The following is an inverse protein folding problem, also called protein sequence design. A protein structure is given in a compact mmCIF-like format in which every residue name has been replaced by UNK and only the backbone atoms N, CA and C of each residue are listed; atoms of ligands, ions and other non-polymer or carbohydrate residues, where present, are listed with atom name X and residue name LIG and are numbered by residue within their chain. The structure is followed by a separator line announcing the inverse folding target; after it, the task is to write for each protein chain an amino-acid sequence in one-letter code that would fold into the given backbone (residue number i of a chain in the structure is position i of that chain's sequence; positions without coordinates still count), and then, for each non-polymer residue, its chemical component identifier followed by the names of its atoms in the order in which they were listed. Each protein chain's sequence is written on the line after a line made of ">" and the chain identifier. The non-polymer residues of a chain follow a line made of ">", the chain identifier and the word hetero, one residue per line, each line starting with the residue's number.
data_IF_431008371021
#
_entry.id   IF_431008371021
#
_cell.length_a   1.000
_cell.length_b   1.000
_cell.length_c   1.000
_cell.angle_alpha   90.00
_cell.angle_beta   90.00
_cell.angle_gamma   90.00
#
_symmetry.space_group_name_H-M   'P 1'
#
loop_
_entity.id
_entity.type
_entity.pdbx_description
1 polymer ?
#
# COMPACT_ATOMS: atom_id res chain seq x y z
N UNK A 1 17.27 -58.31 3.29
CA UNK A 1 16.85 -56.52 3.96
C UNK A 1 17.32 -56.17 2.49
N UNK A 2 15.92 -55.48 1.75
CA UNK A 2 16.48 -54.81 0.15
C UNK A 2 17.07 -53.84 0.50
N UNK A 3 18.61 -53.63 -0.45
CA UNK A 3 18.76 -52.11 -0.23
C UNK A 3 18.02 -50.99 -0.53
N UNK A 4 17.92 -49.87 0.19
CA UNK A 4 17.29 -49.03 -0.11
C UNK A 4 17.25 -47.94 -1.39
N UNK A 5 18.68 -48.68 -2.37
CA UNK A 5 18.50 -47.97 -3.87
C UNK A 5 18.22 -48.51 -4.63
N UNK A 6 17.35 -50.28 -4.59
CA UNK A 6 16.44 -50.79 -5.19
C UNK A 6 15.13 -50.39 -5.21
N UNK A 7 14.50 -49.94 -3.92
CA UNK A 7 13.15 -49.49 -3.66
C UNK A 7 13.57 -47.98 -3.91
N UNK A 8 13.70 -47.26 -4.49
CA UNK A 8 13.98 -45.90 -5.22
C UNK A 8 13.11 -46.04 -6.69
N UNK A 9 13.31 -47.22 -7.37
CA UNK A 9 13.03 -46.76 -8.93
C UNK A 9 11.92 -46.79 -8.56
N UNK A 10 10.07 -46.54 -7.58
CA UNK A 10 9.66 -46.79 -8.06
C UNK A 10 8.78 -45.23 -7.17
N UNK A 11 9.82 -44.25 -6.73
CA UNK A 11 9.84 -43.23 -6.26
C UNK A 11 9.47 -41.68 -6.51
N UNK A 12 8.33 -41.06 -7.37
CA UNK A 12 7.65 -40.02 -8.40
C UNK A 12 8.82 -39.10 -8.04
N UNK A 13 9.65 -38.25 -9.10
CA UNK A 13 10.78 -36.97 -9.11
C UNK A 13 9.37 -35.82 -8.52
N UNK A 14 10.00 -34.42 -8.10
CA UNK A 14 9.95 -33.71 -7.52
C UNK A 14 8.73 -32.67 -9.47
N UNK A 15 7.43 -32.58 -9.59
CA UNK A 15 6.91 -32.00 -10.65
C UNK A 15 6.72 -30.44 -9.98
N UNK A 16 7.40 -29.90 -10.84
CA UNK A 16 6.93 -28.51 -10.49
C UNK A 16 6.66 -27.62 -12.24
N UNK A 17 6.35 -28.52 -12.72
CA UNK A 17 5.28 -27.58 -14.15
C UNK A 17 3.93 -27.47 -13.98
N UNK A 18 3.40 -27.46 -12.59
CA UNK A 18 1.98 -26.75 -12.10
C UNK A 18 2.94 -25.59 -11.19
N UNK A 19 3.14 -24.40 -12.16
CA UNK A 19 3.48 -22.82 -11.59
C UNK A 19 2.69 -22.69 -10.59
N UNK A 20 1.11 -22.93 -10.61
CA UNK A 20 0.48 -22.49 -9.67
C UNK A 20 0.81 -22.83 -7.78
N UNK A 21 0.89 -23.89 -8.07
CA UNK A 21 1.17 -24.94 -6.82
C UNK A 21 2.32 -25.00 -6.17
N UNK A 22 3.45 -25.07 -6.58
CA UNK A 22 5.47 -25.59 -6.81
C UNK A 22 5.17 -25.18 -5.03
N UNK A 23 4.87 -24.91 -4.36
CA UNK A 23 5.47 -24.83 -3.02
C UNK A 23 4.61 -26.12 -1.95
N UNK A 24 3.19 -26.13 -2.64
CA UNK A 24 2.24 -27.43 -2.51
C UNK A 24 2.71 -28.35 -2.75
N UNK A 25 3.17 -28.52 -3.94
CA UNK A 25 3.93 -29.87 -4.52
C UNK A 25 5.05 -30.34 -3.77
N UNK A 26 5.96 -29.01 -3.38
CA UNK A 26 6.75 -29.35 -2.45
C UNK A 26 7.04 -30.07 -1.20
N UNK A 27 6.11 -29.34 -0.74
CA UNK A 27 5.92 -29.52 0.58
C UNK A 27 5.19 -31.33 0.61
N UNK A 28 3.54 -31.57 -0.16
CA UNK A 28 3.84 -32.97 -0.39
C UNK A 28 5.05 -34.33 -0.51
N UNK A 29 5.34 -33.51 -1.76
CA UNK A 29 6.75 -34.61 -2.42
C UNK A 29 7.56 -34.96 -0.69
N UNK A 30 8.17 -33.85 -0.11
CA UNK A 30 8.90 -33.72 1.02
C UNK A 30 8.58 -34.78 2.07
N UNK A 31 7.25 -34.23 2.42
CA UNK A 31 6.46 -35.33 3.39
C UNK A 31 6.19 -37.13 2.71
N UNK A 32 5.99 -37.34 1.41
CA UNK A 32 6.46 -38.53 1.18
C UNK A 32 7.73 -39.09 1.35
N UNK A 33 8.98 -38.11 0.72
CA UNK A 33 9.98 -38.58 0.59
C UNK A 33 10.82 -38.54 2.39
N UNK A 34 10.59 -38.03 3.37
CA UNK A 34 10.59 -38.27 4.75
C UNK A 34 10.22 -39.60 4.85
N UNK A 35 8.63 -39.62 4.95
CA UNK A 35 7.99 -41.07 4.99
C UNK A 35 8.61 -42.11 4.72
N UNK A 36 9.19 -42.30 3.12
CA UNK A 36 9.75 -43.08 2.45
C UNK A 36 11.34 -43.60 3.52
N UNK A 37 11.97 -42.18 3.64
CA UNK A 37 13.01 -42.74 4.44
C UNK A 37 12.91 -43.68 6.07
N UNK A 38 11.58 -43.12 6.82
CA UNK A 38 11.07 -43.45 8.31
C UNK A 38 11.07 -44.73 7.80
N UNK A 39 10.32 -45.09 6.19
CA UNK A 39 10.02 -46.69 6.37
C UNK A 39 11.10 -47.32 5.66
N UNK A 40 11.83 -46.92 5.39
CA UNK A 40 12.97 -47.58 4.09
C UNK A 40 14.49 -47.89 5.46
N UNK A 41 14.38 -46.57 5.81
CA UNK A 41 15.72 -46.54 6.67
C UNK A 41 15.26 -46.16 8.43
N UNK A 42 14.37 -46.87 8.58
CA UNK A 42 14.30 -46.75 10.12
C UNK A 42 15.15 -46.71 11.03
N UNK A 43 16.31 -47.32 11.10
CA UNK A 43 17.74 -47.23 11.83
C UNK A 43 18.66 -46.77 11.48
N UNK A 44 18.46 -45.94 10.63
CA UNK A 44 19.04 -44.39 9.94
C UNK A 44 20.34 -45.13 9.38
N UNK A 45 20.47 -46.14 8.88
CA UNK A 45 21.84 -46.88 8.39
C UNK A 45 22.47 -45.75 7.36
N UNK A 46 21.85 -45.13 6.78
CA UNK A 46 21.92 -44.42 5.41
C UNK A 46 21.84 -43.24 5.90
N UNK A 47 22.01 -42.47 7.11
CA UNK A 47 21.89 -40.89 7.17
C UNK A 47 22.67 -40.06 6.81
N UNK A 48 24.24 -40.26 6.69
CA UNK A 48 25.35 -39.81 5.89
C UNK A 48 24.95 -39.73 4.26
N UNK A 49 24.17 -40.82 3.94
CA UNK A 49 23.90 -40.71 2.34
C UNK A 49 22.36 -40.16 2.37
N UNK A 50 21.52 -39.62 3.23
CA UNK A 50 20.38 -39.64 2.50
C UNK A 50 20.01 -38.18 1.84
N UNK A 51 21.26 -37.26 2.01
CA UNK A 51 21.43 -36.08 1.20
C UNK A 51 21.40 -36.57 -0.69
N UNK A 52 22.32 -37.46 -0.63
CA UNK A 52 22.72 -38.35 -1.69
C UNK A 52 21.61 -39.06 -2.41
N UNK A 53 20.79 -39.27 -1.64
CA UNK A 53 19.57 -40.42 -1.70
C UNK A 53 18.57 -38.67 -2.31
N UNK A 54 17.98 -37.75 -1.81
CA UNK A 54 17.34 -36.81 -2.05
C UNK A 54 17.49 -36.58 -3.18
N UNK A 55 18.61 -36.06 -3.55
CA UNK A 55 19.35 -35.85 -4.68
C UNK A 55 18.77 -36.72 -5.83
N UNK A 56 19.39 -37.99 -5.86
CA UNK A 56 18.56 -39.00 -6.54
C UNK A 56 16.81 -39.12 -6.77
N UNK A 57 16.51 -39.02 -6.22
CA UNK A 57 15.13 -38.72 -5.69
C UNK A 57 14.38 -37.72 -6.84
N UNK A 58 14.99 -36.42 -6.43
CA UNK A 58 14.21 -34.96 -6.43
C UNK A 58 13.85 -34.55 -7.76
N UNK A 59 14.56 -35.40 -8.94
CA UNK A 59 14.43 -35.08 -9.89
C UNK A 59 15.54 -34.49 -10.78
N UNK A 60 15.33 -33.33 -12.19
CA UNK A 60 15.93 -32.82 -12.96
C UNK A 60 16.40 -31.45 -12.20
N UNK A 61 14.84 -30.69 -12.56
CA UNK A 61 14.82 -29.75 -11.52
C UNK A 61 15.10 -29.16 -10.38
N UNK A 62 14.81 -30.47 -9.60
CA UNK A 62 15.02 -30.17 -7.95
C UNK A 62 16.87 -30.25 -8.27
N UNK A 63 17.43 -31.10 -8.60
CA UNK A 63 19.20 -30.94 -8.71
C UNK A 63 19.45 -29.28 -9.18
N UNK A 64 18.91 -29.02 -10.03
CA UNK A 64 18.92 -27.54 -10.64
C UNK A 64 19.09 -26.54 -9.55
N UNK A 65 18.24 -26.97 -8.73
CA UNK A 65 17.68 -25.91 -7.48
C UNK A 65 18.95 -25.86 -6.42
N UNK A 66 19.21 -27.09 -6.37
CA UNK A 66 20.41 -27.33 -5.37
C UNK A 66 21.34 -27.14 -6.01
N UNK A 67 21.99 -27.01 -7.29
CA UNK A 67 23.39 -26.51 -7.21
C UNK A 67 23.38 -24.80 -7.49
N UNK A 68 22.18 -24.52 -7.50
CA UNK A 68 22.01 -22.77 -7.24
C UNK A 68 21.92 -22.52 -5.85
N UNK A 69 21.59 -23.51 -4.63
CA UNK A 69 21.82 -23.24 -3.35
C UNK A 69 23.06 -22.84 -3.24
N UNK A 70 23.69 -24.51 -3.19
CA UNK A 70 25.09 -24.65 -2.85
C UNK A 70 25.94 -25.03 -3.32
N UNK A 71 26.40 -23.71 -4.09
CA UNK A 71 27.58 -23.30 -5.20
C UNK A 71 28.83 -23.54 -4.56
N UNK A 72 29.60 -24.85 -4.62
CA UNK A 72 31.04 -25.24 -3.96
C UNK A 72 31.26 -25.75 -2.67
N UNK A 73 29.90 -26.14 -2.31
CA UNK A 73 30.05 -26.79 -0.91
C UNK A 73 30.17 -27.63 -0.73
N UNK A 74 30.82 -28.76 0.09
CA UNK A 74 31.06 -30.20 0.78
C UNK A 74 29.55 -30.48 0.87
N UNK A 75 28.88 -31.66 0.59
CA UNK A 75 27.18 -32.03 1.20
C UNK A 75 26.87 -31.61 2.74
N UNK A 76 25.89 -31.00 2.44
CA UNK A 76 25.81 -30.95 3.69
C UNK A 76 24.07 -31.71 4.62
N UNK A 77 24.32 -31.97 5.53
CA UNK A 77 22.99 -32.62 6.16
C UNK A 77 21.68 -32.50 5.73
N UNK A 78 20.96 -33.74 5.82
CA UNK A 78 19.67 -33.58 5.25
C UNK A 78 18.64 -32.53 5.85
N UNK A 79 19.08 -32.07 6.76
CA UNK A 79 18.11 -30.71 7.69
C UNK A 79 18.32 -29.37 7.29
N UNK A 80 19.82 -29.37 7.26
CA UNK A 80 20.08 -28.02 5.95
C UNK A 80 19.70 -28.03 4.87
N UNK A 81 19.72 -28.70 3.88
CA UNK A 81 19.31 -29.12 2.53
C UNK A 81 18.09 -28.63 2.78
N UNK A 82 16.89 -29.50 3.15
CA UNK A 82 15.68 -29.68 3.11
C UNK A 82 15.27 -28.16 3.54
N UNK A 83 15.85 -27.59 5.08
CA UNK A 83 15.46 -25.83 5.13
C UNK A 83 15.51 -25.18 3.75
N UNK A 84 16.49 -24.81 3.18
CA UNK A 84 16.83 -23.81 2.33
C UNK A 84 15.84 -24.24 0.98
N UNK A 85 15.81 -25.46 0.81
CA UNK A 85 14.58 -25.76 -0.46
C UNK A 85 13.93 -25.77 -0.39
N UNK A 86 13.29 -25.44 1.32
CA UNK A 86 11.37 -25.46 1.93
C UNK A 86 11.68 -23.72 1.89
N UNK A 87 12.69 -22.66 2.01
CA UNK A 87 12.29 -21.37 1.75
C UNK A 87 12.77 -21.28 -0.01
N UNK A 88 13.02 -21.88 -0.37
CA UNK A 88 13.59 -21.72 -2.27
C UNK A 88 12.16 -22.09 -2.71
N UNK A 89 11.43 -23.02 -2.23
CA UNK A 89 9.92 -23.66 -3.36
C UNK A 89 8.94 -22.67 -2.64
N UNK A 90 9.04 -22.96 -1.47
CA UNK A 90 7.55 -21.95 -0.95
C UNK A 90 7.75 -20.49 -1.05
N UNK A 91 8.83 -19.74 -0.87
CA UNK A 91 8.51 -18.17 -1.22
C UNK A 91 9.49 -17.96 -2.76
N UNK A 92 9.79 -18.37 -3.47
CA UNK A 92 10.68 -18.56 -4.69
C UNK A 92 11.74 -17.45 -4.83
N UNK A 93 11.30 -15.95 -5.64
CA UNK A 93 12.10 -14.85 -5.59
C UNK A 93 11.43 -14.25 -5.17
N UNK A 94 10.68 -14.35 -3.75
CA UNK A 94 9.57 -13.41 -3.36
C UNK A 94 10.76 -12.03 -2.63
N UNK A 95 10.70 -11.21 -2.78
CA UNK A 95 11.53 -10.24 -2.37
C UNK A 95 10.64 -8.81 -1.38
N UNK A 96 10.93 -8.15 -0.29
CA UNK A 96 10.58 -7.21 0.43
C UNK A 96 10.15 -6.19 -0.99
N UNK A 97 8.98 -5.79 -1.15
CA UNK A 97 9.37 -4.59 -2.16
C UNK A 97 9.72 -3.28 -1.68
N UNK A 98 10.03 -2.04 -2.29
CA UNK A 98 10.51 -0.65 -1.85
C UNK A 98 9.27 0.10 -1.53
N UNK A 99 9.43 0.22 0.05
CA UNK A 99 7.93 0.80 0.07
C UNK A 99 7.04 0.07 1.16
N UNK A 100 7.23 -1.44 1.16
CA UNK A 100 5.90 -2.17 1.86
C UNK A 100 6.77 -2.00 3.17
N UNK A 101 5.79 -2.00 4.14
CA UNK A 101 5.88 -2.34 5.50
C UNK A 101 6.76 -3.60 5.86
N UNK A 102 7.43 -3.71 7.13
CA UNK A 102 7.91 -5.53 7.38
C UNK A 102 6.37 -5.77 7.95
N UNK A 103 5.84 -5.28 8.11
CA UNK A 103 4.39 -5.89 8.63
C UNK A 103 3.96 -6.96 7.34
N UNK A 104 3.56 -5.87 6.20
CA UNK A 104 3.00 -6.36 5.02
C UNK A 104 3.54 -7.02 4.23
N UNK A 105 4.97 -7.52 4.09
CA UNK A 105 5.93 -8.28 3.55
C UNK A 105 5.62 -9.47 4.90
N UNK A 106 5.76 -9.86 6.25
CA UNK A 106 5.18 -10.98 7.06
C UNK A 106 3.83 -11.28 6.67
N UNK A 107 2.22 -10.94 6.88
CA UNK A 107 1.43 -11.28 5.97
C UNK A 107 1.32 -11.66 4.82
N UNK A 108 2.33 -11.37 4.34
CA UNK A 108 1.99 -12.17 2.57
C UNK A 108 3.06 -12.87 2.67
N UNK A 109 4.26 -13.00 3.43
CA UNK A 109 4.75 -14.74 3.46
C UNK A 109 3.69 -15.96 4.22
N UNK A 110 3.21 -15.09 5.80
CA UNK A 110 2.82 -15.83 6.52
C UNK A 110 1.54 -16.68 5.34
N UNK A 111 0.71 -16.04 4.34
CA UNK A 111 -0.12 -16.06 3.32
C UNK A 111 0.04 -17.35 2.76
N UNK A 112 1.62 -17.19 2.09
CA UNK A 112 2.16 -17.86 0.98
C UNK A 112 3.18 -19.48 2.03
N UNK A 113 3.24 -19.42 3.27
CA UNK A 113 3.46 -20.84 4.05
C UNK A 113 2.19 -21.37 4.28
N UNK A 114 0.73 -20.70 4.41
CA UNK A 114 -0.05 -21.57 5.04
C UNK A 114 -1.01 -22.07 3.68
N UNK A 115 -0.81 -21.31 2.28
CA UNK A 115 -1.44 -21.68 1.36
C UNK A 115 -0.55 -23.35 0.71
N UNK A 116 0.93 -23.23 0.75
CA UNK A 116 1.80 -24.29 0.64
C UNK A 116 1.04 -25.33 1.89
N UNK A 117 0.61 -25.24 2.63
CA UNK A 117 0.31 -26.47 3.80
C UNK A 117 1.37 -27.03 4.18
N UNK A 118 2.58 -26.21 4.65
CA UNK A 118 3.58 -26.30 5.69
C UNK A 118 3.00 -26.42 6.60
N UNK A 119 3.67 -27.38 7.55
CA UNK A 119 3.55 -27.63 8.93
C UNK A 119 3.62 -26.52 10.02
N UNK A 120 4.82 -25.72 9.89
CA UNK A 120 4.97 -24.27 10.99
C UNK A 120 5.27 -23.53 10.09
N UNK A 121 4.09 -22.62 9.80
CA UNK A 121 4.26 -21.18 9.15
C UNK A 121 5.52 -20.42 9.35
N UNK A 122 5.09 -20.52 10.59
CA UNK A 122 5.88 -19.23 11.57
C UNK A 122 7.03 -19.42 11.78
N UNK A 123 7.84 -20.77 11.79
CA UNK A 123 9.70 -21.39 11.06
C UNK A 123 9.95 -21.09 10.06
N UNK A 124 9.12 -21.21 8.84
CA UNK A 124 9.42 -21.03 7.47
C UNK A 124 9.48 -19.58 7.34
N UNK A 125 8.65 -18.55 7.77
CA UNK A 125 8.73 -17.70 7.23
C UNK A 125 10.10 -16.93 8.34
N UNK A 126 10.14 -17.05 9.45
CA UNK A 126 11.77 -16.98 10.36
C UNK A 126 12.43 -17.32 9.31
N UNK A 127 12.58 -18.13 9.19
CA UNK A 127 13.93 -18.54 7.97
C UNK A 127 14.71 -17.65 6.81
N UNK A 128 13.15 -17.56 6.48
CA UNK A 128 13.08 -16.13 5.22
C UNK A 128 13.21 -14.87 5.29
N UNK A 129 12.91 -14.90 6.46
CA UNK A 129 13.43 -13.41 6.99
C UNK A 129 14.73 -13.23 7.38
N UNK A 130 15.24 -14.33 8.34
CA UNK A 130 16.40 -14.27 8.36
C UNK A 130 17.54 -14.29 7.36
N UNK A 131 17.09 -14.60 6.20
CA UNK A 131 17.78 -15.23 4.54
C UNK A 131 17.61 -13.77 4.12
N UNK A 132 16.63 -12.88 4.09
CA UNK A 132 16.21 -11.53 3.64
C UNK A 132 17.20 -10.56 4.67
N UNK A 133 17.19 -10.96 5.55
CA UNK A 133 17.62 -9.74 6.58
C UNK A 133 19.66 -9.75 6.15
N UNK A 134 19.89 -10.89 6.04
CA UNK A 134 21.22 -11.54 6.00
C UNK A 134 21.78 -10.65 4.70
N UNK A 135 21.19 -10.86 3.37
CA UNK A 135 21.12 -9.75 1.99
C UNK A 135 21.22 -8.66 2.42
N UNK A 136 20.66 -8.35 2.96
CA UNK A 136 19.75 -7.08 3.12
C UNK A 136 21.45 -5.91 3.10
N UNK A 137 21.30 -4.60 2.11
CA UNK A 137 22.47 -4.16 2.66
C UNK A 137 21.95 -2.62 3.33
N UNK A 138 22.24 -3.33 4.36
CA UNK A 138 22.52 -1.97 5.68
C UNK A 138 23.66 -1.01 5.20
N UNK A 139 23.52 0.12 5.91
CA UNK A 139 24.06 1.29 5.88
C UNK A 139 24.22 2.36 7.34
N UNK A 140 25.00 2.50 7.76
CA UNK A 140 24.89 4.22 8.63
C UNK A 140 24.89 3.36 10.16
N UNK A 141 24.10 3.71 11.17
CA UNK A 141 23.58 3.02 12.60
C UNK A 141 23.36 1.79 12.21
N UNK A 142 22.62 1.26 11.12
CA UNK A 142 21.90 -0.37 11.19
C UNK A 142 23.12 -1.42 10.97
N UNK A 143 24.22 -0.61 10.47
CA UNK A 143 25.58 -1.61 10.41
C UNK A 143 26.27 -1.82 11.33
N UNK A 144 26.67 -0.28 11.74
CA UNK A 144 27.21 -0.56 13.61
C UNK A 144 26.15 -1.14 14.40
N UNK A 145 24.64 -1.11 14.44
CA UNK A 145 24.10 -2.02 15.18
C UNK A 145 23.93 -3.50 15.20
N UNK A 146 23.79 -3.89 14.00
CA UNK A 146 24.37 -5.11 13.17
C UNK A 146 25.33 -5.83 14.29
N UNK A 147 26.67 -5.15 13.59
CA UNK A 147 28.27 -5.39 13.78
C UNK A 147 28.27 -5.34 15.46
N UNK A 148 27.30 -5.06 16.47
CA UNK A 148 27.26 -5.16 18.07
C UNK A 148 26.51 -6.29 18.55
N UNK A 149 26.02 -6.77 17.27
CA UNK A 149 25.12 -8.18 18.05
C UNK A 149 26.24 -9.65 17.49
N UNK A 150 27.28 -9.38 16.80
CA UNK A 150 28.57 -9.91 16.32
C UNK A 150 28.03 -10.87 15.37
N UNK A 151 27.86 -12.35 15.07
CA UNK A 151 27.72 -13.45 14.27
C UNK A 151 25.68 -13.08 13.96
N UNK A 152 25.81 -12.36 12.99
CA UNK A 152 24.14 -12.06 13.10
C UNK A 152 23.33 -13.21 12.62
N UNK A 153 23.44 -14.36 12.26
CA UNK A 153 22.63 -15.41 11.59
C UNK A 153 22.51 -16.14 12.97
N UNK A 154 23.47 -16.56 13.37
CA UNK A 154 23.55 -16.94 15.10
C UNK A 154 22.67 -16.20 16.18
N UNK A 155 22.68 -14.91 16.35
CA UNK A 155 21.75 -14.35 16.74
C UNK A 155 20.74 -14.04 16.40
N UNK A 156 20.48 -13.73 15.00
CA UNK A 156 19.05 -14.26 14.60
C UNK A 156 18.03 -15.56 14.88
N UNK A 157 18.75 -16.58 15.01
CA UNK A 157 18.54 -17.78 14.72
C UNK A 157 18.07 -18.31 16.32
N UNK A 158 18.65 -17.74 17.14
CA UNK A 158 18.20 -17.39 18.64
C UNK A 158 16.81 -16.89 19.05
N UNK A 159 16.53 -15.79 18.04
CA UNK A 159 15.60 -14.77 18.49
C UNK A 159 13.84 -15.88 17.94
N UNK A 160 12.78 -15.57 18.33
CA UNK A 160 11.53 -15.89 18.00
C UNK A 160 11.31 -14.96 17.18
N UNK A 161 10.14 -15.31 16.15
CA UNK A 161 9.62 -14.50 15.18
C UNK A 161 9.24 -12.94 15.05
N UNK A 162 8.66 -12.78 16.40
CA UNK A 162 8.45 -11.28 16.81
C UNK A 162 9.83 -10.32 17.23
N UNK A 163 10.47 -10.97 17.51
CA UNK A 163 11.87 -10.46 17.86
C UNK A 163 12.64 -10.05 16.53
N UNK A 164 12.63 -10.76 15.55
CA UNK A 164 13.36 -10.49 14.33
C UNK A 164 12.39 -9.69 13.48
N UNK A 165 11.16 -9.50 13.73
CA UNK A 165 10.65 -8.89 13.15
C UNK A 165 10.83 -7.26 13.75
N UNK A 166 10.81 -6.99 14.91
CA UNK A 166 11.10 -5.87 15.95
C UNK A 166 12.64 -5.31 15.44
N UNK A 167 13.44 -6.67 15.45
CA UNK A 167 14.78 -6.10 14.89
C UNK A 167 15.51 -5.79 13.36
N UNK A 168 14.71 -5.92 12.42
CA UNK A 168 14.11 -5.23 11.51
C UNK A 168 13.77 -4.49 11.56
N UNK A 169 12.93 -4.06 11.81
CA UNK A 169 12.07 -2.40 12.15
C UNK A 169 12.92 -1.65 12.93
N UNK A 170 14.04 -2.00 13.34
CA UNK A 170 14.82 -1.26 14.20
C UNK A 170 15.96 -0.88 13.82
N UNK A 171 16.46 -1.57 12.51
CA UNK A 171 17.61 -1.17 11.49
C UNK A 171 16.57 -0.60 10.45
N UNK A 172 15.81 -0.34 9.51
CA UNK A 172 15.39 0.44 8.61
C UNK A 172 14.88 1.44 9.43
N UNK A 173 14.31 2.19 10.62
CA UNK A 173 14.17 3.18 11.64
C UNK A 173 16.09 3.71 11.71
N UNK A 174 16.97 3.15 11.84
CA UNK A 174 18.17 3.54 11.97
C UNK A 174 19.21 3.84 10.71
N UNK A 175 18.43 3.37 9.53
CA UNK A 175 18.53 3.87 7.99
C UNK A 175 17.79 5.03 7.95
N UNK A 176 16.62 5.44 8.39
CA UNK A 176 16.07 6.51 8.09
C UNK A 176 16.47 7.79 8.81
N UNK A 177 17.16 7.54 10.26
CA UNK A 177 17.95 8.10 11.08
C UNK A 177 19.15 9.11 10.61
N UNK A 178 19.16 8.39 9.18
CA UNK A 178 20.86 9.45 8.70
C UNK A 178 20.51 11.33 8.17
N UNK A 179 19.46 11.14 8.05
CA UNK A 179 18.87 12.32 8.07
C UNK A 179 18.85 13.35 8.56
N UNK A 180 19.13 12.96 9.87
CA UNK A 180 18.86 14.23 10.92
C UNK A 180 19.97 14.40 12.30
N UNK A 181 21.20 14.02 11.59
CA UNK A 181 22.34 14.16 12.48
C UNK A 181 23.14 15.24 12.17
N UNK A 182 23.32 15.53 11.32
CA UNK A 182 23.94 17.22 10.64
C UNK A 182 22.96 18.19 11.70
N UNK A 183 21.97 18.21 12.65
CA UNK A 183 20.77 19.35 13.10
C UNK A 183 20.42 18.51 14.41
N UNK A 184 21.23 18.26 15.45
CA UNK A 184 21.07 18.77 16.92
C UNK A 184 22.17 18.09 18.26
N UNK A 185 22.90 18.98 17.89
CA UNK A 185 23.82 19.58 19.52
C UNK A 185 22.75 20.24 20.21
N UNK A 186 22.22 19.39 21.17
CA UNK A 186 21.00 20.72 22.17
C UNK A 186 19.83 20.44 21.69
N UNK A 187 19.15 19.71 22.16
CA UNK A 187 18.57 20.00 23.88
C UNK A 187 17.27 18.60 23.87
N UNK A 188 17.68 18.07 25.00
CA UNK A 188 17.05 17.43 26.14
C UNK A 188 16.15 18.41 26.24
N UNK A 189 14.87 17.71 26.64
CA UNK A 189 13.62 17.45 27.76
C UNK A 189 12.28 17.10 27.23
N UNK A 190 11.78 16.19 28.51
CA UNK A 190 10.59 15.43 27.72
C UNK A 190 9.23 16.51 27.14
N UNK A 191 8.27 16.55 26.62
CA UNK A 191 6.92 16.54 26.70
C UNK A 191 5.93 16.11 26.06
N UNK A 192 5.13 15.20 25.88
CA UNK A 192 4.17 15.02 25.09
C UNK A 192 4.00 15.53 23.54
N UNK A 193 3.96 15.00 22.57
CA UNK A 193 3.65 15.16 21.11
C UNK A 193 2.99 13.60 21.06
N UNK A 194 1.69 14.47 21.09
CA UNK A 194 0.14 13.72 20.05
C UNK A 194 0.70 13.37 18.91
N UNK A 195 1.22 12.19 18.07
CA UNK A 195 1.57 11.75 16.91
C UNK A 195 0.21 12.46 15.90
N UNK A 196 0.24 13.63 15.52
CA UNK A 196 -0.42 14.33 14.56
C UNK A 196 -0.87 13.76 13.19
N UNK A 197 -0.99 12.69 13.24
CA UNK A 197 -1.20 11.73 11.70
C UNK A 197 -1.73 12.96 10.51
N UNK A 198 -0.91 12.66 9.75
CA UNK A 198 -1.15 13.62 8.46
C UNK A 198 -2.79 13.84 7.77
N UNK A 199 -3.16 15.33 8.37
CA UNK A 199 -4.86 15.34 7.44
C UNK A 199 -4.69 15.31 6.08
N UNK A 200 -3.57 14.97 5.51
CA UNK A 200 -3.46 14.62 3.71
C UNK A 200 -3.67 13.50 3.05
N UNK A 201 -3.53 12.22 3.95
CA UNK A 201 -3.35 10.68 3.89
C UNK A 201 -3.66 9.98 4.86
N UNK A 202 -3.71 10.31 6.49
CA UNK A 202 -3.65 9.97 6.87
C UNK A 202 -3.12 8.96 7.67
N UNK A 203 -1.50 9.43 7.41
CA UNK A 203 -0.11 8.70 7.66
C UNK A 203 0.51 9.30 7.82
N UNK A 204 1.85 9.32 9.12
CA UNK A 204 3.14 10.04 9.81
C UNK A 204 3.82 9.89 8.74
N UNK A 205 4.22 11.48 8.45
CA UNK A 205 5.16 11.53 7.48
C UNK A 205 6.21 12.50 7.62
N UNK A 206 7.48 13.09 6.83
CA UNK A 206 8.03 14.03 6.55
C UNK A 206 7.38 14.59 5.91
N UNK A 207 7.81 16.27 6.06
CA UNK A 207 7.44 17.59 5.42
C UNK A 207 8.22 17.49 4.00
N UNK A 208 6.81 17.45 3.27
CA UNK A 208 6.57 17.21 1.44
C UNK A 208 7.13 15.55 1.33
N UNK A 209 6.90 14.74 2.24
CA UNK A 209 6.40 13.46 2.08
C UNK A 209 5.53 12.40 1.51
N UNK A 210 4.57 13.41 2.13
CA UNK A 210 3.36 12.70 1.53
C UNK A 210 2.96 12.00 0.80
N UNK A 211 2.49 10.92 0.79
CA UNK A 211 2.08 9.72 0.11
C UNK A 211 0.92 10.52 -1.04
N UNK A 212 0.16 11.04 -0.38
CA UNK A 212 -1.15 11.57 -1.15
C UNK A 212 -0.51 13.19 -2.08
N UNK A 213 0.42 13.13 -1.48
CA UNK A 213 1.50 14.51 -2.81
C UNK A 213 1.15 13.94 -4.66
N UNK A 214 0.16 14.78 -5.30
CA UNK A 214 0.34 14.48 -6.51
C UNK A 214 -0.61 13.57 -7.37
N UNK A 215 -1.01 12.91 -5.87
CA UNK A 215 -2.50 11.85 -6.18
C UNK A 215 -4.10 13.05 -6.25
N UNK A 216 -4.68 12.80 -7.50
CA UNK A 216 -5.86 13.18 -7.58
C UNK A 216 -6.68 12.31 -6.76
N UNK A 217 -7.21 12.99 -5.98
CA UNK A 217 -8.95 12.49 -5.37
C UNK A 217 -9.74 12.26 -6.24
N UNK A 218 -10.64 11.61 -5.82
CA UNK A 218 -11.79 10.90 -6.67
C UNK A 218 -13.35 11.62 -6.51
N UNK A 219 -13.37 12.01 -5.67
CA UNK A 219 -13.98 13.00 -4.74
C UNK A 219 -13.79 14.10 -5.32
N UNK A 220 -13.10 14.89 -4.64
CA UNK A 220 -13.01 16.64 -5.13
C UNK A 220 -12.43 16.67 -6.67
N UNK A 221 -11.28 15.40 -7.40
CA UNK A 221 -10.70 15.66 -8.26
C UNK A 221 -9.55 17.04 -7.97
N UNK A 222 -9.36 17.37 -6.95
CA UNK A 222 -8.08 18.05 -6.59
C UNK A 222 -7.14 16.87 -6.01
N UNK A 223 -6.02 17.68 -5.61
CA UNK A 223 -4.75 16.82 -5.52
C UNK A 223 -3.99 17.10 -4.39
N UNK A 224 -3.21 16.36 -3.68
CA UNK A 224 -2.54 15.99 -2.23
C UNK A 224 -3.01 15.79 -1.54
N UNK A 225 -4.29 14.43 -1.30
CA UNK A 225 -5.11 13.88 -0.61
C UNK A 225 -5.75 12.84 -1.00
N UNK A 226 -6.00 11.84 0.18
CA UNK A 226 -6.79 11.16 -0.42
C UNK A 226 -7.77 11.10 -0.23
N UNK A 227 -8.83 10.01 -1.24
CA UNK A 227 -10.39 10.28 -1.35
C UNK A 227 -10.94 9.92 0.34
N UNK A 228 -10.43 9.21 0.73
CA UNK A 228 -10.55 9.28 2.41
C UNK A 228 -10.49 10.17 3.22
N UNK A 229 -9.80 10.83 3.28
CA UNK A 229 -9.50 11.91 3.79
C UNK A 229 -9.94 13.50 3.08
N UNK A 230 -10.69 13.37 1.94
CA UNK A 230 -10.99 14.28 1.49
C UNK A 230 -11.96 15.45 2.39
N UNK A 231 -11.38 16.46 2.81
CA UNK A 231 -12.32 17.20 2.95
C UNK A 231 -13.71 18.53 2.51
N UNK A 232 -13.04 18.16 1.70
CA UNK A 232 -14.64 18.51 0.27
C UNK A 232 -15.99 18.19 0.43
N UNK A 233 -16.70 19.36 1.17
CA UNK A 233 -17.94 19.04 1.35
C UNK A 233 -18.94 18.37 0.30
N UNK A 234 -19.15 17.29 0.09
CA UNK A 234 -20.02 16.95 -0.76
C UNK A 234 -21.61 17.42 -0.84
N UNK A 235 -22.08 18.06 -1.56
CA UNK A 235 -23.56 18.58 -1.85
C UNK A 235 -24.43 17.64 -3.03
N UNK A 236 -25.12 17.04 -2.37
CA UNK A 236 -26.53 16.73 -3.44
C UNK A 236 -27.41 17.42 -3.42
N UNK A 237 -27.66 16.86 -4.66
CA UNK A 237 -29.05 18.59 -5.32
C UNK A 237 -28.84 19.64 -5.04
N UNK A 238 -27.84 20.44 -5.13
CA UNK A 238 -27.22 22.06 -5.06
C UNK A 238 -28.59 23.03 -5.46
N UNK A 239 -28.58 23.91 -4.89
CA UNK A 239 -29.44 24.53 -5.03
C UNK A 239 -29.52 25.91 -5.91
N UNK A 240 -28.29 25.41 -6.34
CA UNK A 240 -27.05 26.63 -7.48
C UNK A 240 -27.33 25.97 -8.77
N UNK A 241 -27.39 24.80 -9.05
CA UNK A 241 -27.22 23.55 -10.16
C UNK A 241 -27.80 22.89 -10.48
N UNK A 242 -28.48 22.28 -9.25
CA UNK A 242 -29.14 21.26 -9.13
C UNK A 242 -28.53 19.77 -9.59
N UNK A 243 -27.43 19.63 -9.43
CA UNK A 243 -26.66 18.45 -9.25
C UNK A 243 -25.63 18.00 -8.23
N UNK A 244 -25.08 16.81 -7.79
CA UNK A 244 -24.47 16.94 -6.74
C UNK A 244 -23.34 16.98 -7.57
N UNK A 245 -22.30 17.81 -6.36
CA UNK A 245 -21.24 17.59 -7.14
C UNK A 245 -20.36 18.33 -5.43
N UNK A 246 -19.15 18.77 -5.55
CA UNK A 246 -18.32 19.09 -4.58
C UNK A 246 -18.55 20.89 -4.43
N UNK A 247 -18.69 21.07 -3.29
CA UNK A 247 -19.15 22.73 -3.14
C UNK A 247 -17.98 23.77 -3.47
N UNK A 248 -16.79 23.63 -4.14
CA UNK A 248 -15.74 24.43 -4.38
C UNK A 248 -16.19 23.81 -5.68
N UNK A 249 -16.87 23.34 -6.41
CA UNK A 249 -16.78 22.95 -7.74
C UNK A 249 -18.18 22.88 -8.37
N UNK A 250 -18.79 23.98 -7.80
CA UNK A 250 -20.06 24.30 -8.16
C UNK A 250 -20.11 24.45 -10.08
N UNK A 251 -21.13 23.47 -10.53
CA UNK A 251 -21.13 24.29 -12.44
C UNK A 251 -21.42 25.85 -12.48
N UNK A 252 -22.26 26.10 -11.56
CA UNK A 252 -23.05 26.96 -11.71
C UNK A 252 -21.80 28.59 -11.50
N UNK A 253 -21.19 28.22 -11.06
CA UNK A 253 -20.05 29.39 -10.31
C UNK A 253 -19.47 29.56 -11.50
N UNK A 254 -19.53 30.96 -11.12
CA UNK A 254 -19.15 32.52 -12.50
C UNK A 254 -20.28 32.25 -13.21
N UNK A 255 -21.58 31.69 -13.60
CA UNK A 255 -22.60 31.31 -14.29
C UNK A 255 -23.53 32.86 -14.30
N UNK A 256 -23.17 33.63 -15.14
CA UNK A 256 -24.54 34.85 -14.76
C UNK A 256 -26.36 34.21 -15.18
N UNK A 257 -26.86 34.37 -14.17
CA UNK A 257 -28.25 34.19 -14.58
C UNK A 257 -28.69 35.22 -15.67
N UNK A 258 -29.68 34.98 -16.82
CA UNK A 258 -30.17 35.91 -17.19
C UNK A 258 -31.52 36.29 -16.66
N UNK A 259 -31.90 35.92 -15.68
CA UNK A 259 -33.32 36.22 -14.69
C UNK A 259 -32.98 37.34 -14.42
N UNK A 260 -31.74 37.89 -13.45
CA UNK A 260 -31.42 38.16 -12.69
C UNK A 260 -30.12 39.02 -12.57
N UNK A 261 -29.39 38.40 -12.96
CA UNK A 261 -28.21 39.33 -13.27
C UNK A 261 -27.02 39.26 -12.90
N UNK A 262 -27.53 38.36 -11.05
CA UNK A 262 -26.69 37.64 -10.30
C UNK A 262 -25.84 36.58 -10.57
N UNK A 263 -24.53 36.17 -10.75
CA UNK A 263 -23.86 35.30 -10.54
C UNK A 263 -23.70 33.73 -9.96
N UNK A 264 -23.34 33.17 -10.13
CA UNK A 264 -23.30 31.68 -9.53
C UNK A 264 -24.58 30.74 -9.14
N UNK A 265 -25.06 30.81 -10.06
CA UNK A 265 -26.62 30.08 -10.18
C UNK A 265 -26.91 29.75 -11.38
N UNK A 266 -27.72 28.70 -12.04
CA UNK A 266 -28.64 28.68 -13.36
C UNK A 266 -29.69 29.58 -13.46
N UNK A 267 -30.24 29.65 -14.10
CA UNK A 267 -31.65 30.71 -15.13
C UNK A 267 -32.45 29.89 -14.07
N UNK A 268 -32.75 28.21 -14.43
CA UNK A 268 -33.80 27.35 -13.68
C UNK A 268 -33.61 27.35 -12.30
N UNK A 269 -32.88 27.78 -11.47
CA UNK A 269 -32.59 27.55 -9.95
C UNK A 269 -32.92 28.94 -9.38
N UNK A 270 -33.13 29.40 -10.32
CA UNK A 270 -33.30 31.08 -9.72
C UNK A 270 -34.39 31.64 -8.94
N UNK A 271 -34.20 31.60 -7.73
CA UNK A 271 -35.29 32.11 -6.66
C UNK A 271 -35.43 33.54 -6.32
N UNK A 272 -34.78 34.43 -7.16
CA UNK A 272 -35.18 35.90 -7.33
C UNK A 272 -36.46 36.57 -7.76
N UNK A 273 -37.19 37.23 -6.73
CA UNK A 273 -38.78 37.40 -6.91
C UNK A 273 -38.81 38.50 -8.49
N UNK A 274 -39.69 38.04 -9.38
CA UNK A 274 -40.21 38.76 -10.35
C UNK A 274 -40.85 39.96 -10.37
N UNK A 275 -40.74 41.09 -10.56
CA UNK A 275 -42.04 42.14 -10.21
C UNK A 275 -42.39 42.08 -11.66
N UNK A 276 -43.79 41.97 -11.68
CA UNK A 276 -45.17 41.84 -12.54
C UNK A 276 -44.68 43.86 -13.02
N UNK A 277 -45.35 43.70 -14.17
CA UNK A 277 -45.41 45.39 -14.79
C UNK A 277 -45.35 46.36 -13.73
N UNK A 278 -43.83 46.36 -13.65
CA UNK A 278 -43.01 47.32 -12.82
C UNK A 278 -43.51 48.73 -13.05
N UNK A 279 -43.68 49.54 -12.15
CA UNK A 279 -44.24 51.19 -12.16
C UNK A 279 -43.35 52.53 -12.93
N UNK A 280 -41.74 51.41 -13.12
CA UNK A 280 -41.05 52.46 -13.58
C UNK A 280 -40.78 51.98 -15.05
N UNK A 281 -41.04 51.28 -15.52
CA UNK A 281 -40.91 50.40 -16.89
C UNK A 281 -41.71 49.95 -17.60
N UNK A 282 -42.65 49.40 -17.01
CA UNK A 282 -43.73 48.86 -17.60
C UNK A 282 -43.43 47.53 -17.77
N UNK A 283 -42.60 46.72 -17.43
CA UNK A 283 -42.28 45.51 -18.02
C UNK A 283 -42.14 44.39 -17.00
N UNK A 284 -42.18 43.35 -16.82
CA UNK A 284 -41.27 41.98 -16.03
C UNK A 284 -40.54 41.73 -16.33
N UNK A 285 -39.40 42.03 -14.81
CA UNK A 285 -38.00 41.91 -14.46
C UNK A 285 -37.97 41.58 -13.00
N UNK A 286 -36.99 40.63 -12.96
CA UNK A 286 -36.41 40.55 -11.37
C UNK A 286 -35.85 42.14 -10.68
N UNK A 287 -36.59 42.10 -9.37
CA UNK A 287 -36.32 43.25 -8.83
C UNK A 287 -35.53 43.90 -8.76
N UNK A 288 -33.78 43.43 -9.20
CA UNK A 288 -32.97 44.08 -9.44
C UNK A 288 -32.75 44.79 -10.39
N UNK A 289 -33.35 44.24 -10.82
CA UNK A 289 -32.84 44.53 -12.82
C UNK A 289 -33.96 45.44 -13.48
N UNK A 290 -34.13 46.70 -12.83
CA UNK A 290 -35.35 47.58 -13.77
C UNK A 290 -34.58 48.27 -14.89
N UNK A 291 -35.16 47.89 -16.37
CA UNK A 291 -34.62 48.43 -17.53
C UNK A 291 -34.61 50.11 -17.51
N UNK A 292 -35.54 50.75 -16.38
CA UNK A 292 -35.51 52.06 -16.26
C UNK A 292 -34.52 52.79 -15.22
N UNK A 293 -33.71 51.68 -14.61
CA UNK A 293 -32.68 52.19 -13.15
C UNK A 293 -31.84 53.13 -13.94
N UNK A 294 -30.85 53.91 -13.57
CA UNK A 294 -29.98 55.00 -13.75
C UNK A 294 -30.45 55.86 -15.00
N UNK A 295 -31.54 55.63 -15.79
CA UNK A 295 -32.25 56.28 -16.62
C UNK A 295 -33.04 57.95 -16.41
N UNK A 296 -32.55 58.74 -17.44
CA UNK A 296 -32.89 60.23 -16.59
C UNK A 296 -34.36 60.27 -17.66
N UNK A 297 -35.59 60.52 -17.31
CA UNK A 297 -37.15 60.71 -18.02
C UNK A 297 -37.09 62.06 -18.73
N UNK A 298 -36.63 61.85 -20.21
CA UNK A 298 -36.75 63.13 -20.75
C UNK A 298 -38.25 64.53 -20.60
N UNK A 299 -39.13 63.63 -20.07
CA UNK A 299 -40.37 64.39 -19.20
C UNK A 299 -40.15 65.65 -18.36
N UNK A 300 -39.40 64.94 -17.30
CA UNK A 300 -39.71 65.47 -15.70
C UNK A 300 -38.28 65.66 -15.59
N UNK A 301 -37.17 65.31 -15.75
CA UNK A 301 -35.40 65.17 -15.97
C UNK A 301 -35.03 64.33 -14.33
N UNK A 302 -36.39 63.96 -14.40
CA UNK A 302 -36.31 63.15 -12.54
C UNK A 302 -35.50 61.01 -12.95
N UNK A 303 -34.71 60.97 -12.42
CA UNK A 303 -34.34 59.63 -12.99
C UNK A 303 -34.91 58.24 -12.23
N UNK A 304 -34.71 56.83 -13.02
CA UNK A 304 -35.45 55.77 -12.84
C UNK A 304 -36.86 55.68 -13.10
N UNK A 305 -37.04 55.67 -14.50
CA UNK A 305 -38.55 55.69 -14.44
C UNK A 305 -38.65 55.96 -16.07
N UNK A 306 -39.42 55.53 -17.55
CA UNK A 306 -39.48 56.10 -18.40
C UNK A 306 -40.13 56.98 -18.51
N UNK A 307 -40.62 57.50 -20.03
CA UNK A 307 -41.23 58.40 -20.10
C UNK A 307 -43.26 58.03 -20.46
N UNK A 308 -43.25 56.84 -20.18
CA UNK A 308 -44.12 56.22 -20.68
C UNK A 308 -45.20 56.07 -18.97
N UNK A 309 -44.08 55.70 -17.85
CA UNK A 309 -44.44 56.01 -16.65
C UNK A 309 -44.23 57.44 -15.71
N UNK A 310 -44.24 58.46 -16.54
CA UNK A 310 -44.36 59.09 -16.09
C UNK A 310 -45.54 60.07 -15.76
N UNK A 311 -45.46 60.48 -14.32
CA UNK A 311 -46.77 60.57 -13.53
C UNK A 311 -46.80 62.49 -13.54
N UNK A 312 -45.43 63.25 -13.71
CA UNK A 312 -45.35 64.96 -14.19
C UNK A 312 -46.46 65.26 -14.94
N UNK A 313 -47.36 65.85 -14.86
CA UNK A 313 -48.00 65.98 -16.61
C UNK A 313 -47.03 67.28 -17.52
#
# INVERSE_FOLDING_TARGET
>A
MLDIFNKMQNFPPLDVTVQRNVGRNWCAWKQNFLSFLQKEDAKEIYKNQWTVILLKLIGPDGKKVYKNLFQNAQTKDLRTVLLKLDVFFIFGVKEKQKGESIDQYIDCLMLVALASKYNDPANIVKEKIIKDIKNYNFTGKAMIFIQSKGELVSYLQSLDLDKIILFWKQCEKLMSQRNHEDTQTQLSSDLNLVEMECVRCGTCHSRNRCPAYGVQCDNCKGYNHFTNKCKGKYVSNCTKCGMSHIQSRCHAFGQMCVKCGKVNHFSWLCKVPVVKNCLRCGKDHAISMCPAQGRICFRCNKPNHFKEKCLSK
#
